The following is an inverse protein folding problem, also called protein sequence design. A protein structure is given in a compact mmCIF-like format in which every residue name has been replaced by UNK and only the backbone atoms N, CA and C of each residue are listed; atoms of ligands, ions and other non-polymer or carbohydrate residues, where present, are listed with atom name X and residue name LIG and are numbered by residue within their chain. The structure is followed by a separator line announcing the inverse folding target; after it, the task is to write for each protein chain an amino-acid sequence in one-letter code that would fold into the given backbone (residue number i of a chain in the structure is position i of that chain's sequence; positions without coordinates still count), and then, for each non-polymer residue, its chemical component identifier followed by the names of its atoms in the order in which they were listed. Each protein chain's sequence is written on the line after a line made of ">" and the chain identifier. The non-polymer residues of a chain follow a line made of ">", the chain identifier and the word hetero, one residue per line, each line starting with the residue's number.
data_IF_391587361042
#
_entry.id   IF_391587361042
#
_cell.length_a   1.000
_cell.length_b   1.000
_cell.length_c   1.000
_cell.angle_alpha   90.00
_cell.angle_beta   90.00
_cell.angle_gamma   90.00
#
_symmetry.space_group_name_H-M   'P 1'
#
loop_
_entity.id
_entity.type
_entity.pdbx_description
1 polymer ?
#
# COMPACT_ATOMS: atom_id res chain seq x y z
N UNK A 1 5.66 -33.13 23.87
CA UNK A 1 6.09 -31.19 24.91
C UNK A 1 6.33 -30.00 24.01
N UNK A 2 7.60 -30.49 22.83
CA UNK A 2 7.97 -29.44 22.40
C UNK A 2 6.94 -28.56 21.82
N UNK A 3 6.55 -29.11 21.14
CA UNK A 3 5.21 -28.79 19.70
C UNK A 3 4.26 -27.89 20.56
N UNK A 4 4.11 -28.15 21.79
CA UNK A 4 2.85 -26.90 22.27
C UNK A 4 3.77 -25.75 23.13
N UNK A 5 4.92 -25.77 23.57
CA UNK A 5 5.73 -24.78 23.98
C UNK A 5 6.12 -23.92 22.92
N UNK A 6 6.23 -24.22 21.35
CA UNK A 6 5.78 -23.06 20.23
C UNK A 6 4.79 -22.35 19.76
N UNK A 7 3.94 -23.04 20.08
CA UNK A 7 2.94 -22.83 19.13
C UNK A 7 2.01 -21.24 20.56
N UNK A 8 2.24 -21.69 21.72
CA UNK A 8 2.35 -20.89 22.78
C UNK A 8 2.72 -19.24 23.29
N UNK A 9 4.58 -19.57 22.58
CA UNK A 9 5.65 -18.82 22.18
C UNK A 9 5.06 -17.46 21.27
N UNK A 10 4.48 -18.37 20.26
CA UNK A 10 3.78 -17.80 19.18
C UNK A 10 3.13 -17.00 19.00
N UNK A 11 1.71 -17.33 19.81
CA UNK A 11 0.25 -16.37 20.42
C UNK A 11 0.67 -15.34 20.94
N UNK A 12 1.71 -15.49 22.25
CA UNK A 12 1.83 -15.02 22.98
C UNK A 12 3.24 -13.03 22.64
N UNK A 13 3.54 -13.52 21.16
CA UNK A 13 3.71 -12.71 20.17
C UNK A 13 2.95 -11.82 19.81
N UNK A 14 1.61 -12.01 19.18
CA UNK A 14 0.71 -10.86 18.95
C UNK A 14 -0.24 -10.24 20.04
N UNK A 15 -0.32 -10.42 21.09
CA UNK A 15 -0.77 -9.52 21.78
C UNK A 15 -0.38 -8.64 22.30
N UNK A 16 0.91 -8.83 22.63
CA UNK A 16 2.03 -7.54 22.63
C UNK A 16 2.13 -6.46 21.66
N UNK A 17 1.58 -6.66 20.11
CA UNK A 17 1.47 -5.95 19.12
C UNK A 17 1.05 -4.82 18.90
N UNK A 18 -0.29 -4.76 19.97
CA UNK A 18 -1.57 -3.80 19.66
C UNK A 18 -1.68 -3.13 21.13
N UNK A 19 -1.70 -1.80 20.21
CA UNK A 19 -2.55 -0.75 21.44
C UNK A 19 -3.87 -0.06 21.06
N UNK A 20 -5.21 -0.10 21.85
CA UNK A 20 -6.02 -0.05 21.94
C UNK A 20 -6.48 1.35 21.13
N UNK A 21 -6.18 2.72 21.73
CA UNK A 21 -6.18 3.84 20.82
C UNK A 21 -5.28 3.80 20.52
N UNK A 22 -5.12 5.28 19.57
CA UNK A 22 -4.10 6.01 18.81
C UNK A 22 -3.78 7.37 20.16
N UNK A 23 -2.20 7.05 20.79
CA UNK A 23 -1.99 8.49 21.32
C UNK A 23 -2.19 9.44 20.63
N UNK A 24 -2.54 10.18 21.92
CA UNK A 24 -2.86 11.80 21.45
C UNK A 24 -1.37 12.20 21.03
N UNK A 25 -1.53 13.46 19.87
CA UNK A 25 -0.43 14.20 19.86
C UNK A 25 0.40 15.20 21.36
N UNK A 26 1.22 15.15 21.09
CA UNK A 26 1.97 15.70 22.54
C UNK A 26 2.66 17.05 22.00
N UNK A 27 2.04 17.44 20.40
CA UNK A 27 2.86 18.78 20.30
C UNK A 27 1.97 19.20 19.10
N UNK A 28 1.61 20.80 18.46
CA UNK A 28 0.99 20.87 17.60
C UNK A 28 2.18 21.58 16.55
N UNK A 29 2.38 20.96 15.40
CA UNK A 29 2.71 21.44 13.81
C UNK A 29 2.54 22.41 13.35
N UNK A 30 1.31 22.72 13.38
CA UNK A 30 0.53 23.70 12.80
C UNK A 30 -0.68 23.14 12.19
N UNK A 31 -0.89 21.86 11.46
CA UNK A 31 -2.22 21.17 11.28
C UNK A 31 -2.51 19.95 12.17
N UNK A 32 -1.68 19.95 12.99
CA UNK A 32 -2.03 18.82 14.03
C UNK A 32 -3.55 18.78 14.62
N UNK A 33 -4.20 19.96 14.63
CA UNK A 33 -5.47 20.45 15.14
C UNK A 33 -6.24 21.55 14.13
N UNK A 34 -5.61 21.52 12.50
CA UNK A 34 -6.17 22.02 11.79
C UNK A 34 -7.95 21.89 11.33
N UNK A 35 -8.20 22.81 10.05
CA UNK A 35 -9.64 22.02 10.19
C UNK A 35 -9.86 21.64 8.78
N UNK A 36 -10.28 20.26 9.38
CA UNK A 36 -10.81 19.22 8.03
C UNK A 36 -11.76 20.34 6.84
N UNK A 37 -11.64 20.33 5.69
CA UNK A 37 -12.32 20.86 4.90
C UNK A 37 -13.63 20.22 4.60
N UNK A 38 -15.04 21.04 4.75
CA UNK A 38 -16.45 20.15 4.66
C UNK A 38 -16.50 19.15 3.60
N UNK A 39 -16.83 17.87 3.50
CA UNK A 39 -16.82 17.26 2.01
C UNK A 39 -18.54 17.27 1.91
N UNK A 40 -18.30 16.87 0.53
CA UNK A 40 -20.17 16.76 0.13
C UNK A 40 -21.29 16.28 0.91
N UNK A 41 -22.39 16.60 1.08
CA UNK A 41 -23.16 15.97 2.24
C UNK A 41 -23.70 14.32 2.10
N UNK A 42 -23.50 13.92 0.63
CA UNK A 42 -23.61 12.80 0.49
C UNK A 42 -22.02 11.57 0.40
N UNK A 43 -21.07 12.33 0.62
CA UNK A 43 -19.89 12.12 0.85
C UNK A 43 -19.46 11.90 2.11
N UNK A 44 -19.93 11.70 3.23
CA UNK A 44 -19.52 11.85 4.79
C UNK A 44 -18.86 10.87 4.92
N UNK A 45 -17.75 10.70 5.96
CA UNK A 45 -16.93 9.82 6.39
C UNK A 45 -18.15 8.86 6.98
N UNK A 46 -18.25 7.53 7.02
CA UNK A 46 -18.52 6.72 8.48
C UNK A 46 -17.46 6.21 8.94
N UNK A 47 -18.17 7.00 10.24
CA UNK A 47 -17.62 6.66 11.56
C UNK A 47 -18.23 5.35 12.19
N UNK A 48 -19.38 4.71 11.91
CA UNK A 48 -20.18 4.32 12.91
C UNK A 48 -19.69 2.52 12.46
N UNK A 49 -19.29 2.25 11.39
CA UNK A 49 -19.16 0.91 10.60
C UNK A 49 -18.23 0.23 11.39
N UNK A 50 -17.42 -0.73 12.12
CA UNK A 50 -16.21 -1.49 12.27
C UNK A 50 -15.61 -1.44 11.41
N UNK A 51 -14.00 -0.85 11.70
CA UNK A 51 -12.91 -0.69 10.94
C UNK A 51 -12.76 -2.45 10.46
N UNK A 52 -12.21 -2.84 11.68
CA UNK A 52 -12.35 -4.39 11.69
C UNK A 52 -12.52 -5.36 10.13
N UNK A 53 -11.64 -5.73 10.01
CA UNK A 53 -11.75 -6.66 8.81
C UNK A 53 -12.21 -6.10 7.36
N UNK A 54 -12.35 -4.71 7.10
CA UNK A 54 -12.69 -3.68 6.20
C UNK A 54 -11.74 -3.17 5.35
N UNK A 55 -10.95 -3.68 5.50
CA UNK A 55 -9.57 -3.81 4.62
C UNK A 55 -9.31 -4.72 3.46
N UNK A 56 -9.07 -4.87 1.44
CA UNK A 56 -9.03 -5.86 1.17
C UNK A 56 -7.52 -5.82 0.87
N UNK A 57 -7.14 -7.14 1.57
CA UNK A 57 -5.29 -7.13 1.75
C UNK A 57 -5.33 -8.22 0.43
N UNK A 58 -4.82 -7.84 -0.17
CA UNK A 58 -4.81 -8.99 -1.46
C UNK A 58 -3.18 -9.65 -0.93
N UNK A 59 -3.42 -10.96 -1.93
CA UNK A 59 -2.51 -12.02 -2.10
C UNK A 59 -0.52 -11.88 -2.24
N UNK A 60 -1.22 -10.38 -3.54
CA UNK A 60 -0.15 -9.60 -3.92
C UNK A 60 -0.23 -8.22 -3.85
N UNK A 61 0.37 -7.59 -3.69
CA UNK A 61 0.18 -5.69 -3.52
C UNK A 61 1.23 -5.19 -4.52
N UNK A 62 1.16 -4.75 -5.98
CA UNK A 62 2.05 -4.81 -6.69
C UNK A 62 1.72 -2.78 -6.50
N UNK A 63 3.11 -2.37 -6.38
CA UNK A 63 2.89 -0.48 -6.04
C UNK A 63 4.15 -0.34 -7.11
N UNK A 64 3.42 0.50 -8.33
CA UNK A 64 3.87 0.97 -9.10
C UNK A 64 4.37 2.56 -9.07
N UNK A 65 5.51 2.53 -9.16
CA UNK A 65 6.43 3.97 -8.77
C UNK A 65 6.78 4.71 -10.17
N UNK A 66 6.88 4.07 -11.07
CA UNK A 66 6.71 4.51 -12.55
C UNK A 66 5.42 5.03 -13.51
N UNK A 67 4.51 5.69 -12.89
CA UNK A 67 2.77 5.69 -13.68
C UNK A 67 3.07 6.71 -14.38
N UNK A 68 3.83 7.98 -14.31
CA UNK A 68 4.13 9.02 -15.22
C UNK A 68 2.75 10.49 -15.25
N UNK A 69 2.43 10.19 -13.86
CA UNK A 69 1.73 11.13 -12.90
C UNK A 69 2.58 11.70 -12.11
N UNK A 70 2.21 13.33 -12.14
CA UNK A 70 2.84 14.61 -11.44
C UNK A 70 1.99 14.45 -10.73
N UNK A 71 0.27 14.84 -10.42
CA UNK A 71 -0.21 15.19 -9.89
C UNK A 71 -1.26 14.05 -9.41
N UNK A 72 -1.74 13.92 -8.37
CA UNK A 72 -2.55 12.82 -7.65
C UNK A 72 -4.41 13.24 -7.77
N UNK A 73 -4.09 14.64 -8.04
CA UNK A 73 -5.63 15.15 -8.22
C UNK A 73 -5.55 14.95 -9.82
N UNK A 74 -4.91 14.88 -10.63
CA UNK A 74 -5.00 14.90 -11.87
C UNK A 74 -5.01 13.58 -12.17
N UNK A 75 -4.49 12.32 -11.39
CA UNK A 75 -4.62 11.08 -11.78
C UNK A 75 -6.13 10.05 -12.52
N UNK A 76 -6.23 9.84 -13.64
CA UNK A 76 -7.81 9.53 -13.84
C UNK A 76 -8.40 8.77 -12.96
N UNK A 77 -9.38 8.20 -12.59
CA UNK A 77 -10.63 7.58 -11.36
C UNK A 77 -10.03 6.27 -11.31
N UNK A 78 -9.91 5.57 -12.52
CA UNK A 78 -9.39 3.87 -12.92
C UNK A 78 -7.96 4.57 -13.51
N UNK A 79 -6.73 3.87 -12.69
CA UNK A 79 -5.45 3.42 -13.11
C UNK A 79 -5.35 3.40 -14.39
N UNK A 80 -6.28 1.92 -14.82
CA UNK A 80 -6.09 1.17 -15.75
C UNK A 80 -6.34 1.72 -17.16
N UNK A 81 -6.56 3.51 -17.29
CA UNK A 81 -7.47 3.80 -18.70
C UNK A 81 -5.91 4.77 -18.65
N UNK A 82 -4.83 4.75 -17.80
CA UNK A 82 -3.50 5.20 -18.20
C UNK A 82 -3.14 4.91 -19.16
N UNK A 83 -2.69 5.23 -20.98
CA UNK A 83 -2.00 4.69 -21.78
C UNK A 83 -0.51 4.62 -21.64
N UNK A 84 -0.03 3.22 -21.91
CA UNK A 84 0.53 2.83 -21.84
C UNK A 84 1.46 2.85 -20.57
N UNK A 85 0.75 2.91 -19.30
CA UNK A 85 1.12 2.17 -18.33
C UNK A 85 1.10 0.69 -17.93
N UNK A 86 1.90 0.72 -16.64
CA UNK A 86 1.85 -0.84 -16.27
C UNK A 86 0.51 -1.32 -15.76
N UNK A 87 -0.17 -0.54 -15.54
CA UNK A 87 -1.77 -0.93 -15.09
C UNK A 87 -2.60 -1.01 -15.95
N UNK A 88 -2.14 -0.64 -16.84
CA UNK A 88 -3.10 -1.05 -18.51
C UNK A 88 -3.14 -1.96 -19.18
N UNK A 89 -1.11 -2.21 -18.75
CA UNK A 89 -1.40 -4.19 -19.48
C UNK A 89 -1.29 -4.71 -18.20
N UNK A 90 -1.48 -4.57 -17.18
CA UNK A 90 -2.07 -5.91 -15.98
C UNK A 90 -3.33 -5.97 -16.12
N UNK A 91 -4.08 -4.63 -16.51
CA UNK A 91 -5.45 -4.95 -16.85
C UNK A 91 -5.97 -5.89 -17.99
N UNK A 92 -5.22 -6.48 -19.35
CA UNK A 92 -5.31 -6.50 -20.61
C UNK A 92 -4.84 -8.22 -20.01
N UNK A 93 -3.77 -8.40 -18.89
CA UNK A 93 -2.96 -9.86 -19.17
C UNK A 93 -4.04 -10.33 -18.14
N UNK A 94 -4.41 -10.04 -16.92
CA UNK A 94 -4.53 -10.36 -15.55
C UNK A 94 -5.69 -11.17 -15.70
N UNK A 95 -6.93 -11.39 -16.38
CA UNK A 95 -8.09 -12.67 -16.99
C UNK A 95 -7.37 -14.10 -17.27
N UNK A 96 -5.71 -13.31 -18.11
CA UNK A 96 -5.17 -14.83 -18.90
C UNK A 96 -4.49 -15.38 -18.19
N UNK A 97 -4.11 -14.60 -17.10
CA UNK A 97 -2.77 -14.84 -16.05
C UNK A 97 -2.92 -15.47 -14.99
N UNK A 98 -3.51 -14.17 -14.05
CA UNK A 98 -4.25 -14.83 -13.23
C UNK A 98 -5.33 -15.14 -12.30
N UNK A 99 -5.56 -16.17 -11.27
CA UNK A 99 -6.31 -16.96 -10.58
C UNK A 99 -6.85 -15.86 -9.47
N UNK A 100 -8.26 -16.20 -9.67
CA UNK A 100 -9.43 -15.43 -8.69
C UNK A 100 -8.95 -15.82 -7.32
N UNK A 101 -8.59 -16.84 -6.79
CA UNK A 101 -7.68 -17.41 -5.70
C UNK A 101 -6.76 -16.75 -5.20
N UNK A 102 -6.13 -16.12 -6.07
CA UNK A 102 -4.69 -15.55 -5.66
C UNK A 102 -4.85 -14.41 -5.71
N UNK A 103 -5.85 -13.18 -4.94
CA UNK A 103 -6.15 -11.83 -5.38
C UNK A 103 -4.85 -10.98 -5.69
N UNK A 104 -4.39 -9.96 -6.78
CA UNK A 104 -3.24 -9.19 -6.94
C UNK A 104 -4.09 -8.12 -7.26
N UNK A 105 -3.53 -6.92 -5.99
CA UNK A 105 -3.48 -5.02 -6.64
C UNK A 105 -2.62 -4.80 -7.00
N UNK A 106 -3.09 -3.66 -7.98
CA UNK A 106 -1.79 -2.96 -8.54
C UNK A 106 -2.49 -1.60 -8.24
N UNK A 107 -1.47 -0.89 -7.43
CA UNK A 107 -1.87 0.95 -7.08
C UNK A 107 -0.53 1.37 -7.88
N UNK A 108 -1.24 2.41 -8.11
CA UNK A 108 0.26 3.86 -8.09
C UNK A 108 0.29 4.39 -7.23
N UNK A 109 1.75 4.78 -6.88
CA UNK A 109 2.47 5.34 -5.58
C UNK A 109 3.07 6.55 -5.77
N UNK A 110 3.19 7.54 -5.04
CA UNK A 110 4.52 8.86 -5.67
C UNK A 110 4.46 8.59 -4.25
N UNK A 111 6.08 8.70 -4.38
CA UNK A 111 7.20 8.93 -3.16
C UNK A 111 7.86 9.75 -3.09
N UNK A 112 7.85 10.59 -1.71
CA UNK A 112 8.36 12.07 -1.97
C UNK A 112 9.79 12.00 -1.63
N UNK A 113 10.95 11.23 -1.91
CA UNK A 113 12.17 11.23 -1.72
C UNK A 113 12.71 9.94 -3.53
N UNK A 114 11.83 8.68 -3.33
CA UNK A 114 12.01 8.04 -4.66
C UNK A 114 12.51 8.54 -5.76
N UNK A 115 12.45 9.70 -5.60
CA UNK A 115 13.00 11.04 -7.35
C UNK A 115 14.19 11.36 -6.35
N UNK A 116 15.04 10.95 -5.98
CA UNK A 116 16.72 11.01 -6.51
C UNK A 116 17.25 11.50 -7.40
N UNK A 117 15.93 12.30 -8.25
CA UNK A 117 16.38 13.31 -9.15
C UNK A 117 15.70 14.50 -8.66
N UNK A 118 16.41 15.16 -7.75
CA UNK A 118 15.58 16.30 -7.74
C UNK A 118 15.39 17.07 -8.85
N UNK A 119 13.14 17.03 -8.92
CA UNK A 119 12.98 17.61 -10.02
C UNK A 119 13.40 19.60 -9.69
N UNK A 120 14.93 19.69 -9.94
CA UNK A 120 15.58 20.90 -9.86
C UNK A 120 14.41 21.90 -11.26
N UNK A 121 13.84 22.89 -10.93
CA UNK A 121 12.67 23.29 -11.66
C UNK A 121 13.22 24.05 -13.06
N UNK A 122 14.97 23.46 -13.38
CA UNK A 122 15.50 24.70 -14.27
C UNK A 122 16.11 23.36 -15.42
N UNK A 123 15.95 22.40 -14.98
CA UNK A 123 15.99 21.14 -16.11
C UNK A 123 15.42 20.85 -17.08
N UNK A 124 15.53 21.50 -18.76
CA UNK A 124 14.63 20.85 -19.88
C UNK A 124 14.23 19.72 -19.86
N UNK A 125 12.87 19.15 -19.48
CA UNK A 125 12.31 17.42 -19.36
C UNK A 125 12.79 17.61 -21.18
N UNK A 126 13.57 15.96 -20.75
CA UNK A 126 14.19 15.85 -22.40
C UNK A 126 12.49 15.15 -22.27
N UNK A 127 11.24 15.22 -23.71
CA UNK A 127 10.52 14.51 -23.80
C UNK A 127 10.50 13.04 -23.88
N UNK A 128 11.70 12.44 -23.47
CA UNK A 128 11.47 10.53 -23.74
C UNK A 128 10.75 9.64 -22.49
N UNK A 129 10.24 9.02 -23.18
CA UNK A 129 9.57 8.11 -22.10
C UNK A 129 10.01 7.30 -21.34
N UNK A 130 9.66 7.25 -20.28
CA UNK A 130 10.34 6.27 -19.60
C UNK A 130 9.91 4.80 -19.65
N UNK A 131 11.75 4.13 -19.57
CA UNK A 131 11.91 2.68 -20.53
C UNK A 131 11.40 1.96 -19.70
N UNK A 132 11.38 2.03 -18.92
CA UNK A 132 11.52 1.32 -17.77
C UNK A 132 10.55 1.13 -16.09
N UNK A 133 9.66 0.22 -15.94
CA UNK A 133 8.68 0.44 -14.94
C UNK A 133 10.05 -0.08 -13.57
N UNK A 134 9.45 0.55 -12.47
CA UNK A 134 10.07 0.44 -11.34
C UNK A 134 8.81 0.26 -10.39
N UNK A 135 8.74 -1.40 -9.37
CA UNK A 135 7.29 -1.41 -8.94
C UNK A 135 8.04 -1.83 -7.42
N UNK A 136 7.21 -1.76 -6.42
CA UNK A 136 7.33 -2.90 -5.17
C UNK A 136 6.36 -3.66 -5.17
N UNK A 137 6.69 -5.25 -4.78
CA UNK A 137 5.64 -6.67 -4.39
C UNK A 137 5.90 -7.20 -3.29
N UNK A 138 4.61 -7.07 -2.67
CA UNK A 138 4.19 -7.11 -1.50
C UNK A 138 3.60 -8.39 -1.43
N UNK A 139 3.39 -9.56 -0.54
CA UNK A 139 4.50 -9.52 0.87
C UNK A 139 6.20 -9.95 0.23
N UNK A 140 6.33 -9.99 -0.89
CA UNK A 140 7.90 -10.74 -1.19
C UNK A 140 8.55 -9.65 -0.71
N UNK A 141 8.78 -8.36 -0.58
CA UNK A 141 9.24 -7.17 0.06
C UNK A 141 10.30 -7.04 -0.93
N UNK A 142 10.24 -6.83 -1.80
CA UNK A 142 11.03 -6.30 -2.76
C UNK A 142 10.74 -4.98 -3.82
N UNK A 143 11.88 -4.46 -4.19
CA UNK A 143 11.32 -3.63 -5.65
C UNK A 143 12.23 -3.84 -6.61
N UNK A 144 11.39 -4.05 -7.63
CA UNK A 144 12.06 -4.22 -8.74
C UNK A 144 12.10 -3.40 -10.53
N UNK A 145 13.21 -3.29 -10.85
CA UNK A 145 12.96 -2.29 -11.96
C UNK A 145 12.94 -3.14 -13.34
N UNK A 146 12.78 -3.30 -14.43
CA UNK A 146 12.65 -3.95 -15.83
C UNK A 146 12.13 -3.02 -16.52
N UNK A 147 12.53 -3.76 -18.46
CA UNK A 147 12.21 -2.91 -19.02
C UNK A 147 10.13 -3.19 -19.42
N UNK A 148 9.84 -1.96 -19.41
CA UNK A 148 8.09 -1.39 -20.43
C UNK A 148 7.61 -2.58 -20.68
N UNK A 149 8.24 -3.49 -22.10
CA UNK A 149 8.13 -4.92 -22.70
C UNK A 149 8.01 -5.90 -21.74
N UNK A 150 8.27 -6.33 -20.90
CA UNK A 150 8.44 -7.35 -19.92
C UNK A 150 7.26 -7.38 -18.57
N UNK A 151 5.85 -6.58 -18.68
CA UNK A 151 5.11 -7.05 -17.91
C UNK A 151 4.64 -8.43 -17.60
N UNK A 152 4.29 -9.28 -19.32
CA UNK A 152 4.10 -10.14 -18.76
C UNK A 152 4.82 -11.23 -18.21
N UNK A 153 6.15 -10.97 -18.50
CA UNK A 153 7.12 -12.27 -17.90
C UNK A 153 7.13 -11.58 -16.31
N UNK A 154 7.24 -10.32 -15.79
CA UNK A 154 6.69 -9.72 -14.60
C UNK A 154 6.15 -10.38 -13.84
N UNK A 155 4.35 -10.55 -14.41
CA UNK A 155 3.66 -11.16 -13.98
C UNK A 155 3.84 -12.62 -13.71
N UNK A 156 4.01 -13.14 -14.69
CA UNK A 156 4.25 -15.15 -14.78
C UNK A 156 5.73 -15.22 -13.38
N UNK A 157 6.33 -14.45 -13.04
CA UNK A 157 7.73 -14.63 -12.41
C UNK A 157 6.99 -13.77 -11.02
N UNK A 158 6.34 -12.77 -10.78
CA UNK A 158 5.92 -12.52 -9.07
C UNK A 158 4.89 -12.47 -8.91
N UNK A 159 3.94 -12.87 -9.81
CA UNK A 159 2.02 -13.04 -9.75
C UNK A 159 1.89 -14.26 -9.97
N UNK A 160 2.15 -15.54 -9.89
CA UNK A 160 1.71 -16.55 -10.08
C UNK A 160 2.46 -17.55 -8.76
N UNK A 161 1.81 -18.48 -8.10
CA UNK A 161 1.88 -19.14 -6.96
C UNK A 161 3.11 -20.09 -7.35
N UNK A 162 4.26 -20.50 -6.32
CA UNK A 162 4.62 -21.65 -7.22
C UNK A 162 4.23 -22.53 -7.36
N UNK A 163 3.12 -23.36 -6.35
CA UNK A 163 2.55 -24.95 -6.41
C UNK A 163 0.93 -24.24 -7.13
N UNK A 164 0.61 -24.97 -7.72
CA UNK A 164 -0.89 -25.00 -8.00
C UNK A 164 -1.41 -25.02 -7.18
N UNK A 165 -2.76 -24.35 -6.53
CA UNK A 165 -3.81 -24.65 -5.09
C UNK A 165 -4.44 -26.36 -5.36
N UNK A 166 -4.49 -26.64 -4.71
CA UNK A 166 -5.30 -28.09 -4.35
C UNK A 166 -6.70 -27.88 -4.69
N UNK A 167 -7.06 -28.44 -5.90
CA UNK A 167 -8.65 -28.45 -6.15
C UNK A 167 -9.33 -29.36 -5.21
N UNK A 168 -10.15 -28.45 -5.05
CA UNK A 168 -11.32 -28.86 -4.12
C UNK A 168 -12.24 -29.59 -5.32
N UNK A 169 -12.68 -30.85 -5.58
CA UNK A 169 -13.81 -31.15 -6.19
C UNK A 169 -15.06 -30.36 -6.58
N UNK A 170 -14.97 -29.85 -7.75
CA UNK A 170 -16.52 -29.25 -7.72
C UNK A 170 -17.32 -30.29 -8.80
N UNK A 171 -18.28 -30.80 -8.42
CA UNK A 171 -19.01 -31.79 -9.46
C UNK A 171 -19.91 -30.71 -10.44
N UNK A 172 -19.81 -29.19 -10.32
CA UNK A 172 -20.48 -28.77 -10.92
C UNK A 172 -19.88 -28.00 -12.57
N UNK A 173 -18.52 -28.12 -12.54
CA UNK A 173 -17.38 -27.05 -13.19
C UNK A 173 -17.04 -28.48 -14.04
N UNK A 174 -17.70 -27.90 -15.15
CA UNK A 174 -17.21 -28.77 -16.18
C UNK A 174 -15.53 -29.03 -17.21
N UNK A 175 -15.24 -27.64 -16.46
CA UNK A 175 -14.07 -27.33 -17.30
C UNK A 175 -12.91 -26.74 -16.46
N UNK A 176 -12.04 -27.28 -16.15
CA UNK A 176 -10.85 -27.37 -15.10
C UNK A 176 -9.83 -26.38 -16.13
N UNK A 177 -9.89 -25.24 -15.88
CA UNK A 177 -9.06 -23.96 -16.15
C UNK A 177 -7.51 -24.49 -15.50
N UNK A 178 -6.50 -24.92 -16.33
CA UNK A 178 -5.33 -25.44 -15.93
C UNK A 178 -4.88 -24.13 -14.83
N UNK A 179 -4.39 -24.26 -13.40
CA UNK A 179 -3.87 -23.18 -12.53
C UNK A 179 -1.88 -23.01 -13.50
N UNK A 180 -2.16 -21.81 -13.24
CA UNK A 180 -0.90 -21.35 -13.66
C UNK A 180 0.11 -21.65 -12.82
N UNK A 181 1.25 -21.54 -12.70
CA UNK A 181 2.46 -21.73 -11.82
C UNK A 181 3.43 -20.92 -11.87
N UNK A 182 4.00 -20.16 -11.50
CA UNK A 182 5.39 -19.05 -11.20
C UNK A 182 6.02 -19.92 -12.54
N UNK A 183 6.90 -18.85 -13.91
CA UNK A 183 7.67 -19.28 -14.27
C UNK A 183 9.35 -18.12 -14.12
N UNK A 184 10.12 -18.63 -14.43
CA UNK A 184 11.66 -17.96 -13.79
C UNK A 184 11.65 -17.00 -14.98
N UNK A 185 11.53 -15.92 -14.50
CA UNK A 185 12.45 -14.61 -15.35
C UNK A 185 13.62 -14.25 -15.35
N UNK A 186 14.26 -14.21 -14.12
CA UNK A 186 14.82 -13.21 -13.20
C UNK A 186 15.66 -12.37 -14.03
N UNK A 187 16.13 -13.04 -15.00
CA UNK A 187 17.48 -12.49 -15.70
C UNK A 187 16.81 -11.29 -16.42
N UNK A 188 15.81 -11.05 -16.29
CA UNK A 188 15.14 -10.03 -17.10
C UNK A 188 14.63 -8.75 -16.07
N UNK A 189 15.04 -8.59 -14.56
CA UNK A 189 14.58 -7.92 -13.57
C UNK A 189 15.82 -7.55 -12.52
N UNK A 190 16.01 -6.32 -11.91
CA UNK A 190 16.95 -6.05 -11.46
C UNK A 190 16.10 -5.70 -9.92
N UNK A 191 16.06 -6.56 -9.10
CA UNK A 191 15.66 -7.06 -7.98
C UNK A 191 16.58 -6.15 -6.55
N UNK A 192 16.04 -5.56 -6.16
CA UNK A 192 16.62 -4.66 -4.51
C UNK A 192 15.85 -4.85 -3.29
N UNK A 193 16.41 -4.80 -2.20
CA UNK A 193 15.36 -4.51 -1.09
C UNK A 193 14.96 -3.18 -1.00
N UNK A 194 13.82 -2.59 0.00
CA UNK A 194 13.27 -1.46 0.27
C UNK A 194 13.97 -1.24 1.55
N UNK A 195 15.01 0.04 1.79
CA UNK A 195 16.27 0.17 2.88
C UNK A 195 14.91 0.89 3.65
N UNK A 196 14.19 1.70 3.02
CA UNK A 196 13.22 2.89 3.64
C UNK A 196 11.62 2.09 4.37
N UNK A 197 11.44 2.76 5.73
CA UNK A 197 9.96 2.11 5.79
C UNK A 197 8.76 2.88 4.81
N UNK A 198 7.99 2.86 4.44
CA UNK A 198 6.68 3.28 3.38
C UNK A 198 5.62 4.06 3.99
N UNK A 199 5.34 5.00 3.81
CA UNK A 199 4.01 5.66 4.72
C UNK A 199 3.02 6.07 3.27
N UNK A 200 1.86 5.10 2.71
CA UNK A 200 1.17 5.99 1.51
C UNK A 200 -0.14 5.88 1.87
N UNK A 201 -0.76 7.64 1.85
CA UNK A 201 -1.90 7.81 2.09
C UNK A 201 -2.84 7.85 0.61
N UNK A 202 -4.03 7.58 1.16
CA UNK A 202 -5.29 7.31 -0.55
C UNK A 202 -4.84 8.90 -0.81
N UNK A 203 -4.53 9.31 -2.03
CA UNK A 203 -5.27 10.77 -2.32
C UNK A 203 -5.52 10.60 -3.97
N UNK A 204 -6.09 9.66 -4.14
CA UNK A 204 -7.04 9.50 -5.34
C UNK A 204 -8.18 10.06 -5.71
N UNK A 205 -8.05 11.60 -6.08
CA UNK A 205 -9.22 12.76 -5.82
C UNK A 205 -10.39 12.52 -6.87
N UNK A 206 -10.22 12.30 -8.15
CA UNK A 206 -11.21 11.46 -8.74
C UNK A 206 -11.70 10.51 -9.03
N UNK A 207 -10.91 9.49 -7.93
CA UNK A 207 -12.05 8.51 -7.52
C UNK A 207 -12.96 8.62 -6.31
N UNK A 208 -12.44 9.34 -4.95
CA UNK A 208 -13.10 9.44 -4.20
C UNK A 208 -12.80 11.38 -3.66
N UNK A 209 -13.38 12.12 -3.64
CA UNK A 209 -12.93 13.46 -2.63
C UNK A 209 -12.64 13.43 -1.47
N UNK A 210 -13.05 12.37 -0.79
CA UNK A 210 -12.66 12.44 0.82
C UNK A 210 -11.18 12.02 0.79
N UNK A 211 -10.43 11.19 0.44
CA UNK A 211 -9.30 10.84 -0.47
C UNK A 211 -8.56 12.13 -0.51
N UNK A 212 -8.74 12.65 -2.09
CA UNK A 212 -7.78 13.95 -2.08
C UNK A 212 -8.35 15.02 -0.91
N UNK A 213 -8.84 15.44 -0.59
CA UNK A 213 -8.93 16.55 0.56
C UNK A 213 -7.79 16.13 1.84
N UNK A 214 -7.99 14.53 1.79
CA UNK A 214 -7.56 14.77 3.78
C UNK A 214 -6.02 14.49 2.81
N UNK A 215 -5.61 13.28 2.01
CA UNK A 215 -4.66 13.25 1.81
C UNK A 215 -3.34 14.15 1.93
N UNK A 216 -2.98 14.99 1.27
CA UNK A 216 -2.39 16.63 1.54
C UNK A 216 -1.76 17.16 3.14
N UNK A 217 -3.36 16.79 3.98
CA UNK A 217 -3.36 17.14 4.88
C UNK A 217 -2.31 15.93 6.04
N UNK A 218 -2.61 15.17 5.67
CA UNK A 218 -2.07 14.07 7.01
C UNK A 218 -0.36 13.70 5.90
N UNK A 219 -0.15 14.00 4.96
CA UNK A 219 0.99 13.79 4.35
C UNK A 219 1.56 14.98 4.71
N UNK A 220 1.36 16.14 4.93
CA UNK A 220 2.46 17.32 5.63
C UNK A 220 2.61 16.96 7.10
N UNK A 221 1.38 16.70 7.71
CA UNK A 221 1.95 16.02 9.13
C UNK A 221 2.95 14.95 9.40
N UNK A 222 2.74 13.91 8.46
CA UNK A 222 3.68 13.18 8.51
C UNK A 222 5.26 13.48 8.34
N UNK A 223 5.29 14.41 7.62
CA UNK A 223 6.78 15.20 7.10
C UNK A 223 7.10 15.82 7.94
N UNK A 224 6.37 16.63 8.93
CA UNK A 224 6.53 17.41 9.71
C UNK A 224 7.05 16.28 10.58
N UNK A 225 6.19 15.70 11.34
CA UNK A 225 6.21 14.94 12.94
C UNK A 225 7.63 13.70 12.36
N UNK A 226 7.42 13.31 11.27
CA UNK A 226 9.08 12.23 10.66
C UNK A 226 10.26 13.43 10.91
N UNK A 227 10.27 14.43 10.66
CA UNK A 227 11.28 15.02 10.84
C UNK A 227 12.01 15.84 12.19
N UNK A 228 10.80 16.37 12.71
CA UNK A 228 10.77 15.89 14.18
C UNK A 228 11.54 15.02 14.85
N UNK A 229 10.85 13.87 14.81
CA UNK A 229 11.17 12.96 15.71
C UNK A 229 12.65 12.19 14.79
N UNK A 230 13.48 12.67 13.96
CA UNK A 230 14.41 12.33 13.53
C UNK A 230 14.68 11.16 12.65
N UNK A 231 13.26 11.17 11.99
CA UNK A 231 12.59 9.52 11.15
C UNK A 231 12.95 9.69 9.52
N UNK A 232 12.82 11.43 9.27
CA UNK A 232 12.84 11.54 7.98
C UNK A 232 13.84 10.85 6.80
N UNK A 233 15.39 10.59 7.24
CA UNK A 233 16.09 9.27 6.93
C UNK A 233 15.45 8.06 6.31
N UNK A 234 14.52 7.94 7.32
CA UNK A 234 14.43 5.88 7.53
C UNK A 234 13.15 6.12 6.87
N UNK A 235 11.80 7.05 6.97
CA UNK A 235 10.78 6.80 6.49
C UNK A 235 10.61 7.48 5.48
N UNK A 236 9.99 6.69 4.26
CA UNK A 236 9.27 7.56 3.10
C UNK A 236 7.62 7.83 3.44
N UNK A 237 7.41 8.94 2.87
CA UNK A 237 5.58 9.34 2.35
C UNK A 237 5.62 9.39 1.52
N UNK A 238 4.66 9.01 1.42
CA UNK A 238 4.00 9.57 -0.28
C UNK A 238 2.28 9.20 -0.49
N UNK A 239 1.72 9.35 -1.29
CA UNK A 239 0.72 9.52 -2.10
C UNK A 239 0.15 7.81 -2.49
N UNK A 240 -0.64 6.81 -2.74
CA UNK A 240 -1.22 5.84 -3.18
C UNK A 240 -3.02 6.18 -3.94
N UNK A 241 -3.00 5.19 -5.26
CA UNK A 241 -3.78 5.45 -5.86
C UNK A 241 -5.38 4.52 -5.20
N UNK A 242 -6.37 4.26 -5.51
CA UNK A 242 -7.31 4.42 -4.68
C UNK A 242 -7.18 2.27 -4.14
N UNK A 243 -7.04 2.27 -2.59
CA UNK A 243 -7.29 0.74 -2.27
C UNK A 243 -8.21 0.11 -1.51
N UNK A 244 -9.33 0.81 -2.15
CA UNK A 244 -10.62 0.35 -1.55
C UNK A 244 -10.90 1.14 -0.15
N UNK A 245 -12.06 1.19 0.51
CA UNK A 245 -12.60 1.50 1.91
C UNK A 245 -12.61 3.10 1.91
N UNK A 246 -12.89 3.74 0.74
CA UNK A 246 -13.20 5.03 0.86
C UNK A 246 -14.20 5.37 1.94
N UNK A 247 -15.11 4.85 2.54
CA UNK A 247 -15.71 5.42 3.56
C UNK A 247 -15.16 5.40 5.04
N UNK A 248 -14.32 5.30 4.45
CA UNK A 248 -13.47 5.07 5.67
C UNK A 248 -12.28 5.98 5.52
N UNK A 249 -12.12 6.66 4.62
CA UNK A 249 -10.81 8.04 4.15
C UNK A 249 -10.13 8.87 5.33
N UNK A 250 -9.00 9.48 4.60
CA UNK A 250 -7.89 9.04 5.72
C UNK A 250 -7.21 7.41 5.64
N UNK A 251 -7.34 7.02 4.52
CA UNK A 251 -6.79 5.57 4.37
C UNK A 251 -5.28 5.50 4.16
N UNK A 252 -4.31 4.80 4.85
CA UNK A 252 -3.05 5.03 5.16
C UNK A 252 -2.62 3.06 5.32
N UNK A 253 -1.81 3.13 4.62
CA UNK A 253 -0.64 1.85 4.37
C UNK A 253 0.57 2.24 5.12
N UNK A 254 1.18 1.35 6.00
CA UNK A 254 2.29 1.23 6.57
C UNK A 254 2.90 0.45 5.92
N UNK A 255 4.23 0.41 5.17
CA UNK A 255 5.50 -0.96 4.82
C UNK A 255 6.69 -0.57 5.22
N UNK A 256 6.72 -1.71 6.62
CA UNK A 256 8.15 -1.75 7.07
C UNK A 256 9.32 -2.34 5.82
N UNK A 257 10.43 -1.45 6.49
CA UNK A 257 11.53 -1.99 5.16
C UNK A 257 11.78 -3.42 6.09
N UNK A 258 11.64 -3.72 6.90
CA UNK A 258 11.35 -5.09 7.55
C UNK A 258 10.88 -5.74 8.01
N UNK A 259 9.79 -6.61 7.09
CA UNK A 259 8.66 -7.51 7.60
C UNK A 259 8.88 -8.27 8.51
N UNK A 260 9.97 -8.45 9.33
CA UNK A 260 10.32 -9.31 10.42
C UNK A 260 9.42 -8.41 12.07
N UNK A 261 9.65 -6.81 11.72
CA UNK A 261 9.45 -6.29 12.58
C UNK A 261 7.96 -5.88 12.88
N UNK A 262 7.21 -5.81 11.59
CA UNK A 262 5.65 -5.98 11.95
C UNK A 262 5.21 -6.55 9.93
N UNK A 263 4.00 -6.68 9.96
CA UNK A 263 2.91 -6.49 8.30
C UNK A 263 2.70 -5.43 8.25
N UNK A 264 2.33 -5.19 7.18
CA UNK A 264 1.78 -4.23 6.27
C UNK A 264 0.35 -3.59 7.14
N UNK A 265 0.03 -2.76 7.31
CA UNK A 265 -0.55 -2.22 8.30
C UNK A 265 -1.57 -1.42 7.80
N UNK A 266 -2.98 -1.64 7.72
CA UNK A 266 -3.63 -0.62 7.08
C UNK A 266 -4.85 -0.22 8.27
N UNK A 267 -4.47 1.01 7.93
CA UNK A 267 -5.48 2.34 8.65
C UNK A 267 -6.76 3.18 8.14
N UNK A 268 -7.54 3.65 8.60
CA UNK A 268 -8.95 4.03 8.02
C UNK A 268 -8.97 5.06 9.10
N UNK A 269 -9.62 6.08 8.63
CA UNK A 269 -10.24 7.14 9.32
C UNK A 269 -8.57 7.89 10.12
N UNK A 270 -7.87 8.36 9.46
CA UNK A 270 -6.45 8.67 10.22
C UNK A 270 -7.00 10.11 9.93
N UNK A 271 -6.71 11.01 10.41
CA UNK A 271 -6.46 12.62 10.68
C UNK A 271 -5.11 12.93 11.27
N UNK A 272 -5.09 14.23 10.79
CA UNK A 272 -3.22 15.05 11.08
C UNK A 272 -3.02 14.88 12.83
N UNK A 273 -4.51 15.16 13.72
CA UNK A 273 -4.05 14.00 15.14
C UNK A 273 -3.31 13.29 15.34
N UNK A 274 -3.99 12.33 14.55
CA UNK A 274 -3.33 10.84 14.48
C UNK A 274 -1.92 10.32 14.56
N UNK A 275 -1.53 11.46 13.67
CA UNK A 275 -0.09 11.08 12.96
C UNK A 275 0.69 10.65 13.85
N UNK A 276 1.01 11.46 15.06
CA UNK A 276 1.83 11.41 16.11
C UNK A 276 2.16 10.08 16.53
N UNK A 277 0.58 9.42 17.09
CA UNK A 277 0.10 8.21 17.80
C UNK A 277 0.52 7.10 16.77
N UNK A 278 0.74 7.34 15.13
CA UNK A 278 1.03 6.19 14.59
C UNK A 278 2.39 6.20 14.46
N UNK A 279 2.89 7.42 14.41
CA UNK A 279 4.71 7.72 14.37
C UNK A 279 5.36 6.79 15.44
N UNK A 280 4.41 7.11 16.52
CA UNK A 280 4.87 6.61 18.00
C UNK A 280 4.64 5.14 18.20
N UNK A 281 3.56 4.49 17.80
CA UNK A 281 3.33 3.13 18.42
C UNK A 281 3.59 2.17 17.38
N UNK A 282 3.54 2.70 15.97
CA UNK A 282 3.34 2.27 14.78
C UNK A 282 5.06 2.01 14.24
N UNK A 283 5.33 3.13 13.81
CA UNK A 283 6.61 3.49 13.27
C UNK A 283 8.01 2.58 14.29
N UNK A 284 7.92 3.59 15.45
CA UNK A 284 8.73 3.64 16.22
C UNK A 284 9.03 2.03 17.07
N UNK A 285 7.38 1.66 18.05
CA UNK A 285 7.34 0.31 18.47
C UNK A 285 6.69 -0.45 17.85
N UNK A 286 6.41 -0.79 16.68
CA UNK A 286 6.43 -1.63 15.61
C UNK A 286 5.10 -2.36 16.06
N UNK A 287 4.16 -1.21 16.95
CA UNK A 287 2.57 -1.45 17.08
C UNK A 287 1.34 -1.39 16.27
N UNK A 288 0.38 -1.88 16.04
CA UNK A 288 -0.71 -1.86 15.14
C UNK A 288 -2.04 -1.23 16.19
N UNK A 289 -2.51 0.26 16.28
CA UNK A 289 -3.52 0.77 15.96
C UNK A 289 -4.69 0.26 16.63
N UNK A 290 -5.90 -0.92 17.48
CA UNK A 290 -6.64 -1.10 16.69
C UNK A 290 -7.89 -0.54 16.78
N UNK A 291 -7.89 0.68 16.97
CA UNK A 291 -9.45 1.44 16.45
C UNK A 291 -9.38 2.56 15.12
N UNK A 292 -7.97 2.37 14.21
CA UNK A 292 -7.80 2.66 12.79
C UNK A 292 -7.50 1.29 12.09
N UNK A 293 -7.60 0.53 13.12
CA UNK A 293 -6.70 -0.56 12.07
C UNK A 293 -8.39 -1.26 10.95
N UNK A 294 -7.93 -1.61 10.10
CA UNK A 294 -8.92 -2.19 8.91
C UNK A 294 -8.34 -3.46 8.47
N UNK A 295 -7.21 -4.06 8.83
CA UNK A 295 -7.28 -5.27 8.94
C UNK A 295 -8.17 -6.31 9.66
N UNK A 296 -7.97 -7.70 9.80
CA UNK A 296 -8.42 -8.47 10.71
C UNK A 296 -7.90 -8.42 12.26
N UNK A 297 -8.39 -8.32 13.22
CA UNK A 297 -7.80 -8.81 14.51
C UNK A 297 -8.75 -9.90 14.58
N UNK A 298 -7.87 -10.83 15.12
CA UNK A 298 -8.37 -12.23 15.40
C UNK A 298 -9.23 -11.63 16.69
N UNK A 299 -10.07 -12.12 17.35
CA UNK A 299 -11.34 -11.68 18.07
C UNK A 299 -10.15 -13.82 19.00
N UNK A 300 -9.57 -13.05 19.82
CA UNK A 300 -9.15 -13.77 20.66
C UNK A 300 -10.04 -14.29 21.53
#
# INVERSE_FOLDING_TARGET
>A
MFFQRQLVHQLRTYASKFVQACPKPTYDTGCTHCQIPEFPPDKQINFDHNLNGTSSIPWKHVLVLSHGVTNFDDMASKINLIPGSMASDFEVLKRSLLSPVHPVTVSNASISGAMGVQLNPKTPRTNEPCKTHRVRVYPDNVEVEFPVQHVREFMEHYLLPQEAPQQVYNPFVKTHNAFKCRQEHGHLFQETKPQKDLVLICGHTKRDIRCGVLAPLIEKEFVEVLERENLSQNVDVGLISHIGGHAYAGNVIYFPADPRRMPVTWYGRVFPENVQGIVQATIKEGKIIKDLYRGNVASG
#
